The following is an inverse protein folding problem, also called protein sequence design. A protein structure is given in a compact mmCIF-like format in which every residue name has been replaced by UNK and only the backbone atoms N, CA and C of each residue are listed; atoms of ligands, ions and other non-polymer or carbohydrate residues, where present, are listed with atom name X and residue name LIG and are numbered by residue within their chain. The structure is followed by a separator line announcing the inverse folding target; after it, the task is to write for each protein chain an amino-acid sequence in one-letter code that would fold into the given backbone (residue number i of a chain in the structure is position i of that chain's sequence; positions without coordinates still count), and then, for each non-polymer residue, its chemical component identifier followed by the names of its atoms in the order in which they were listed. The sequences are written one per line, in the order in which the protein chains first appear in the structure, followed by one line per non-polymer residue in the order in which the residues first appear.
data_IF_468224887825
#
_entry.id   IF_468224887825
#
_cell.length_a   1.000
_cell.length_b   1.000
_cell.length_c   1.000
_cell.angle_alpha   90.00
_cell.angle_beta   90.00
_cell.angle_gamma   90.00
#
_symmetry.space_group_name_H-M   'P 1'
#
loop_
_entity.id
_entity.type
_entity.pdbx_description
1 polymer ?
#
# COMPACT_ATOMS: atom_id res chain seq x y z
N UNK A 1 13.74 40.15 -20.75
CA UNK A 1 14.02 38.92 -22.16
C UNK A 1 12.39 37.87 -21.52
N UNK A 2 12.16 37.71 -22.79
CA UNK A 2 10.96 37.02 -23.51
C UNK A 2 11.87 35.51 -23.46
N UNK A 3 10.95 34.85 -22.07
CA UNK A 3 11.50 33.40 -22.62
C UNK A 3 10.80 32.89 -23.35
N UNK A 4 11.19 32.47 -24.52
CA UNK A 4 10.73 31.96 -25.95
C UNK A 4 9.84 30.35 -25.55
N UNK A 5 8.60 30.16 -25.99
CA UNK A 5 7.98 29.03 -25.53
C UNK A 5 8.31 27.94 -25.93
N UNK A 6 9.55 27.70 -27.22
CA UNK A 6 10.31 26.76 -27.30
C UNK A 6 11.69 26.32 -26.57
N UNK A 7 11.76 27.31 -25.71
CA UNK A 7 13.07 27.20 -24.81
C UNK A 7 12.55 26.31 -23.21
N UNK A 8 11.11 26.49 -22.89
CA UNK A 8 10.41 25.74 -21.98
C UNK A 8 10.04 24.79 -22.58
N UNK A 9 9.55 24.25 -23.62
CA UNK A 9 9.25 23.33 -24.16
C UNK A 9 10.42 22.27 -24.37
N UNK A 10 11.80 22.36 -24.52
CA UNK A 10 13.12 21.73 -25.01
C UNK A 10 13.73 21.53 -23.76
N UNK A 11 13.11 22.44 -22.42
CA UNK A 11 13.38 22.50 -21.02
C UNK A 11 12.72 21.30 -20.42
N UNK A 12 11.48 21.29 -20.63
CA UNK A 12 10.29 20.09 -19.96
C UNK A 12 10.51 18.76 -20.73
N UNK A 13 11.15 19.10 -21.78
CA UNK A 13 11.65 17.80 -23.00
C UNK A 13 12.72 16.96 -22.10
N UNK A 14 13.85 17.80 -21.60
CA UNK A 14 14.96 17.56 -20.40
C UNK A 14 14.80 16.63 -19.17
N UNK A 15 13.55 17.06 -18.88
CA UNK A 15 12.86 16.42 -17.88
C UNK A 15 12.64 15.26 -17.76
N UNK A 16 12.12 14.61 -19.09
CA UNK A 16 11.41 13.24 -19.33
C UNK A 16 12.60 12.59 -19.98
N UNK A 17 13.59 12.91 -19.90
CA UNK A 17 15.10 11.75 -19.80
C UNK A 17 14.79 11.55 -18.38
N UNK A 18 14.17 9.96 -18.29
CA UNK A 18 14.77 9.37 -17.25
C UNK A 18 16.50 8.97 -17.39
N UNK A 19 17.00 9.52 -15.86
CA UNK A 19 18.19 9.10 -15.44
C UNK A 19 18.41 8.51 -14.86
N UNK A 20 19.58 7.59 -14.65
CA UNK A 20 19.63 6.09 -13.46
C UNK A 20 18.71 7.36 -12.08
N UNK A 21 18.03 7.09 -11.49
CA UNK A 21 17.44 7.93 -10.12
C UNK A 21 18.57 6.68 -9.29
N UNK A 22 19.80 7.01 -8.59
CA UNK A 22 20.61 6.12 -7.46
C UNK A 22 19.46 6.65 -5.99
N UNK A 23 18.20 6.14 -6.05
CA UNK A 23 17.33 6.66 -4.78
C UNK A 23 17.02 5.54 -4.55
N UNK A 24 17.16 4.27 -5.11
CA UNK A 24 16.60 2.90 -5.39
C UNK A 24 18.25 2.11 -4.29
N UNK A 25 18.47 2.53 -3.26
CA UNK A 25 19.50 1.33 -1.92
C UNK A 25 18.91 0.33 -2.26
N UNK A 26 19.57 -0.55 -3.21
CA UNK A 26 19.18 -2.19 -2.69
C UNK A 26 20.11 -2.25 -1.45
N UNK A 27 19.17 -2.54 -0.15
CA UNK A 27 19.77 -2.85 0.78
C UNK A 27 20.02 -4.20 0.62
N UNK A 28 20.96 -5.52 0.67
CA UNK A 28 21.35 -6.51 0.06
C UNK A 28 20.54 -7.60 1.28
N UNK A 29 20.16 -8.82 0.75
CA UNK A 29 19.54 -9.60 1.60
C UNK A 29 20.16 -9.78 2.80
N UNK A 30 19.98 -9.68 4.05
CA UNK A 30 18.75 -9.07 4.68
C UNK A 30 18.20 -8.48 5.74
N UNK A 31 18.80 -7.12 5.74
CA UNK A 31 18.35 -5.89 6.53
C UNK A 31 16.87 -5.43 5.53
N UNK A 32 17.37 -4.97 4.59
CA UNK A 32 15.98 -4.11 3.70
C UNK A 32 14.64 -5.47 4.06
N UNK A 33 15.08 -6.89 4.25
CA UNK A 33 13.45 -7.43 4.68
C UNK A 33 12.83 -7.79 6.05
N UNK A 34 14.12 -7.45 6.99
CA UNK A 34 13.75 -7.23 8.17
C UNK A 34 12.80 -5.91 8.44
N UNK A 35 13.93 -4.99 8.03
CA UNK A 35 12.84 -3.62 7.99
C UNK A 35 11.79 -3.68 7.55
N UNK A 36 11.22 -4.57 6.67
CA UNK A 36 9.88 -4.21 5.33
C UNK A 36 9.17 -5.06 6.28
N UNK A 37 9.74 -5.77 7.06
CA UNK A 37 8.78 -7.17 8.19
C UNK A 37 8.26 -6.55 9.37
N UNK A 38 9.11 -5.76 9.77
CA UNK A 38 9.00 -4.56 11.00
C UNK A 38 8.21 -3.64 10.88
N UNK A 39 7.84 -3.40 9.22
CA UNK A 39 7.48 -2.15 9.31
C UNK A 39 5.44 -2.71 8.58
N UNK A 40 5.68 -3.88 8.69
CA UNK A 40 3.96 -4.53 8.69
C UNK A 40 3.40 -4.76 10.25
N UNK A 41 4.82 -5.23 11.00
CA UNK A 41 4.19 -5.24 12.13
C UNK A 41 4.12 -3.84 12.92
N UNK A 42 4.71 -2.44 12.65
CA UNK A 42 4.10 -2.19 13.28
C UNK A 42 3.23 -0.86 12.60
N UNK A 43 2.96 -0.88 11.28
CA UNK A 43 1.49 -0.31 10.60
C UNK A 43 0.82 -1.28 11.28
N UNK A 44 0.57 -2.51 11.44
CA UNK A 44 -0.70 -3.69 11.88
C UNK A 44 -1.00 -3.01 12.92
N UNK A 45 -0.01 -2.99 14.10
CA UNK A 45 -0.38 -2.49 15.48
C UNK A 45 -0.96 -1.39 15.49
N UNK A 46 -0.36 -0.55 14.67
CA UNK A 46 -1.33 1.49 14.70
C UNK A 46 -2.38 1.24 13.64
N UNK A 47 -2.95 0.47 12.59
CA UNK A 47 -4.05 0.04 12.35
C UNK A 47 -5.11 -0.42 13.56
N UNK A 48 -4.79 -1.48 14.53
CA UNK A 48 -5.48 -2.13 15.47
C UNK A 48 -5.67 -1.00 16.71
N UNK A 49 -4.83 -0.13 17.03
CA UNK A 49 -5.22 0.97 17.75
C UNK A 49 -5.85 1.84 17.60
N UNK A 50 -5.80 2.25 16.45
CA UNK A 50 -6.32 3.23 15.23
C UNK A 50 -8.14 3.07 14.90
N UNK A 51 -8.31 1.60 15.12
CA UNK A 51 -9.58 0.89 14.99
C UNK A 51 -10.07 0.88 16.62
N UNK A 52 -9.57 0.80 17.06
CA UNK A 52 -10.08 0.42 18.51
C UNK A 52 -10.33 1.52 19.18
N UNK A 53 -9.33 2.68 19.75
CA UNK A 53 -9.61 3.95 19.53
C UNK A 53 -10.73 4.80 19.12
N UNK A 54 -10.98 4.69 17.58
CA UNK A 54 -12.46 5.46 17.18
C UNK A 54 -13.47 4.56 17.51
N UNK A 55 -14.05 2.89 18.03
CA UNK A 55 -15.01 2.62 18.33
C UNK A 55 -15.04 3.17 19.80
N UNK A 56 -14.26 2.98 20.90
CA UNK A 56 -14.26 3.41 22.25
C UNK A 56 -14.72 4.67 22.87
N UNK A 57 -14.03 5.90 21.34
CA UNK A 57 -14.56 6.68 21.60
C UNK A 57 -15.63 7.28 20.64
N UNK A 58 -16.54 6.12 19.94
CA UNK A 58 -17.96 6.30 19.49
C UNK A 58 -17.99 7.08 18.13
N UNK A 59 -16.43 7.56 17.48
CA UNK A 59 -16.46 7.88 16.13
C UNK A 59 -17.19 7.46 15.58
N UNK A 60 -17.02 6.17 15.54
CA UNK A 60 -17.92 5.03 13.78
C UNK A 60 -19.66 5.10 14.28
N UNK A 61 -19.96 6.10 14.92
CA UNK A 61 -21.43 6.62 14.43
C UNK A 61 -21.83 7.52 13.20
N UNK A 62 -20.35 8.53 12.94
CA UNK A 62 -20.20 9.44 12.13
C UNK A 62 -19.81 8.60 10.80
N UNK A 63 -20.54 8.64 9.74
CA UNK A 63 -20.29 7.79 8.52
C UNK A 63 -18.76 7.71 8.39
N UNK A 64 -18.47 8.72 8.01
CA UNK A 64 -16.85 8.53 7.58
C UNK A 64 -15.86 8.07 8.45
N UNK A 65 -16.12 8.06 9.71
CA UNK A 65 -15.06 7.59 10.39
C UNK A 65 -15.27 6.13 10.61
N UNK A 66 -16.59 5.53 10.50
CA UNK A 66 -16.63 4.08 10.05
C UNK A 66 -16.40 4.17 9.17
N UNK A 67 -16.18 4.14 7.97
CA UNK A 67 -15.26 3.78 6.86
C UNK A 67 -13.84 3.60 6.78
N UNK A 68 -13.17 4.84 7.74
CA UNK A 68 -11.75 4.72 7.78
C UNK A 68 -11.91 3.10 8.81
N UNK A 69 -12.55 3.34 9.88
CA UNK A 69 -12.07 1.74 10.74
C UNK A 69 -12.57 0.52 9.65
N UNK A 70 -13.35 0.44 9.06
CA UNK A 70 -13.11 -0.65 8.06
C UNK A 70 -12.09 -0.69 7.20
N UNK A 71 -11.30 0.45 6.77
CA UNK A 71 -10.28 0.23 6.20
C UNK A 71 -8.94 -0.26 7.09
N UNK A 72 -8.62 0.22 8.06
CA UNK A 72 -8.07 -0.11 9.35
C UNK A 72 -8.50 -1.17 9.52
N UNK A 73 -8.86 -1.98 9.82
CA UNK A 73 -9.85 -3.56 9.79
C UNK A 73 -8.78 -4.57 8.31
N UNK A 74 -9.26 -3.87 7.16
CA UNK A 74 -9.03 -4.12 5.59
C UNK A 74 -7.19 -4.21 5.90
N UNK A 75 -6.46 -3.02 6.34
CA UNK A 75 -5.17 -2.65 6.63
C UNK A 75 -4.49 -3.88 7.37
N UNK A 76 -5.77 -4.27 8.63
CA UNK A 76 -4.55 -5.15 9.26
C UNK A 76 -5.01 -6.46 8.44
N UNK A 77 -5.96 -6.95 8.09
CA UNK A 77 -6.45 -8.14 7.03
C UNK A 77 -4.87 -8.41 6.03
N UNK A 78 -4.70 -7.05 5.59
CA UNK A 78 -3.49 -7.06 4.34
C UNK A 78 -2.23 -7.51 4.89
N UNK A 79 -2.24 -6.64 5.79
CA UNK A 79 -0.64 -6.65 6.27
C UNK A 79 -0.28 -8.05 6.93
N UNK A 80 -1.22 -9.00 7.34
CA UNK A 80 -1.23 -10.25 7.95
C UNK A 80 -1.16 -11.23 6.68
N UNK A 81 -1.66 -10.98 5.30
CA UNK A 81 -0.83 -11.24 4.13
C UNK A 81 0.02 -11.03 3.46
N UNK A 82 0.62 -9.89 4.31
CA UNK A 82 1.54 -9.22 2.72
C UNK A 82 2.70 -9.89 3.87
N UNK A 83 2.87 -9.83 5.43
CA UNK A 83 4.05 -10.84 5.92
C UNK A 83 4.08 -12.30 6.04
N UNK A 84 2.97 -13.05 5.71
CA UNK A 84 2.71 -14.34 5.33
C UNK A 84 3.58 -14.15 4.71
N UNK A 85 2.80 -13.47 3.06
CA UNK A 85 3.32 -13.74 1.71
C UNK A 85 5.53 -13.74 1.88
N UNK A 86 5.58 -12.44 2.61
CA UNK A 86 7.34 -12.40 2.56
C UNK A 86 7.80 -13.57 3.16
N UNK A 87 7.22 -14.02 4.62
CA UNK A 87 7.63 -15.11 5.38
C UNK A 87 8.04 -16.78 4.42
N UNK A 88 6.67 -17.16 3.78
CA UNK A 88 6.53 -18.19 2.72
C UNK A 88 7.67 -17.98 1.70
N UNK A 89 7.96 -16.72 1.17
CA UNK A 89 8.59 -16.65 -0.05
C UNK A 89 10.35 -16.79 0.52
N UNK A 90 10.56 -16.76 1.42
CA UNK A 90 11.65 -17.07 2.30
C UNK A 90 11.62 -18.69 2.50
N UNK A 91 11.06 -19.42 2.61
CA UNK A 91 10.55 -20.74 2.43
C UNK A 91 11.10 -21.40 1.55
N UNK A 92 10.55 -20.69 0.07
CA UNK A 92 10.55 -21.54 -1.17
C UNK A 92 11.85 -21.24 -1.80
N UNK A 93 11.89 -22.39 -2.42
CA UNK A 93 13.72 -22.24 -3.01
C UNK A 93 13.38 -21.36 -4.67
N UNK A 94 14.62 -20.32 -4.51
CA UNK A 94 14.40 -19.57 -5.46
C UNK A 94 14.60 -20.32 -6.82
N UNK A 95 14.58 -21.46 -7.18
CA UNK A 95 13.88 -22.29 -8.63
C UNK A 95 12.75 -22.46 -8.58
N UNK A 96 12.05 -22.00 -7.50
CA UNK A 96 10.43 -22.38 -7.99
C UNK A 96 9.85 -21.28 -8.59
N UNK A 97 10.44 -20.29 -9.20
CA UNK A 97 9.91 -18.71 -9.45
C UNK A 97 11.29 -18.50 -10.84
N UNK A 98 10.80 -19.35 -12.10
CA UNK A 98 11.62 -19.09 -13.49
C UNK A 98 11.17 -18.02 -14.36
N UNK A 99 12.52 -18.28 -15.18
CA UNK A 99 12.37 -16.85 -16.53
C UNK A 99 13.16 -15.49 -15.81
N UNK A 100 12.55 -14.39 -16.63
CA UNK A 100 13.14 -13.04 -16.64
C UNK A 100 12.30 -12.40 -15.49
N UNK A 101 12.57 -11.55 -15.06
CA UNK A 101 11.14 -10.01 -13.64
C UNK A 101 10.99 -9.47 -15.08
N UNK A 102 9.88 -10.27 -15.92
CA UNK A 102 9.33 -10.22 -17.13
C UNK A 102 7.77 -10.61 -17.16
N UNK A 103 7.37 -10.64 -18.53
CA UNK A 103 6.08 -11.41 -18.99
C UNK A 103 6.15 -13.04 -18.74
N UNK A 104 7.56 -13.59 -18.98
CA UNK A 104 8.46 -14.62 -18.75
C UNK A 104 7.86 -15.53 -17.84
N UNK A 105 7.72 -14.74 -16.48
CA UNK A 105 8.03 -15.30 -15.52
C UNK A 105 6.98 -16.45 -14.85
N UNK A 106 7.10 -17.30 -14.54
CA UNK A 106 6.48 -18.60 -14.30
C UNK A 106 6.55 -18.98 -12.78
N UNK A 107 5.59 -19.60 -12.35
CA UNK A 107 6.06 -20.65 -11.02
C UNK A 107 5.90 -21.37 -11.06
N UNK A 108 6.61 -22.84 -10.68
CA UNK A 108 6.50 -24.15 -10.24
C UNK A 108 5.74 -24.87 -9.36
N UNK A 109 4.16 -24.97 -9.59
CA UNK A 109 3.74 -25.56 -8.17
C UNK A 109 3.90 -26.84 -7.76
N UNK A 110 4.95 -27.60 -8.81
CA UNK A 110 5.02 -28.62 -8.41
C UNK A 110 6.78 -28.67 -7.12
N UNK A 111 6.95 -27.91 -7.40
CA UNK A 111 8.68 -27.56 -6.53
C UNK A 111 8.46 -27.50 -5.32
N UNK A 112 7.58 -26.93 -4.40
CA UNK A 112 7.44 -27.07 -3.02
C UNK A 112 5.98 -26.72 -2.48
N UNK A 113 5.64 -27.55 -1.54
CA UNK A 113 4.46 -27.39 -0.99
C UNK A 113 3.62 -26.51 -0.82
N UNK A 114 4.33 -24.78 -0.47
CA UNK A 114 4.01 -23.92 -0.26
C UNK A 114 4.11 -22.79 -1.13
N UNK A 115 4.23 -23.12 -2.57
CA UNK A 115 3.92 -22.41 -3.77
C UNK A 115 3.44 -22.25 -3.83
N UNK A 116 1.52 -23.36 -3.63
CA UNK A 116 0.24 -22.75 -4.13
C UNK A 116 -0.48 -21.56 -2.89
N UNK A 117 0.04 -21.63 -1.78
CA UNK A 117 0.21 -20.56 -1.03
C UNK A 117 1.13 -18.83 -0.74
N UNK A 118 2.02 -19.75 -1.43
CA UNK A 118 2.67 -17.93 -1.99
C UNK A 118 1.88 -17.58 -3.34
N UNK A 119 1.42 -18.35 -4.28
CA UNK A 119 0.53 -17.35 -5.30
C UNK A 119 -0.51 -16.70 -4.48
N UNK A 120 -1.18 -17.54 -3.81
CA UNK A 120 -2.67 -16.99 -3.65
C UNK A 120 -1.86 -15.94 -2.42
N UNK A 121 -1.28 -15.89 -1.92
CA UNK A 121 -0.47 -14.77 -0.77
C UNK A 121 -0.28 -13.71 -1.84
N UNK A 122 0.48 -13.84 -2.95
CA UNK A 122 0.81 -12.90 -3.81
C UNK A 122 -0.76 -11.81 -4.55
N UNK A 123 -1.26 -11.93 -4.28
CA UNK A 123 -2.97 -12.11 -4.48
C UNK A 123 -3.24 -10.73 -3.76
N UNK A 124 -2.42 -10.41 -2.67
CA UNK A 124 -3.06 -9.48 -1.51
C UNK A 124 -3.60 -8.00 -1.77
N UNK A 125 -3.57 -7.86 -3.22
CA UNK A 125 -4.03 -6.22 -4.06
C UNK A 125 -5.67 -6.68 -4.09
N UNK A 126 -6.07 -8.36 -3.94
CA UNK A 126 -7.87 -8.11 -3.41
C UNK A 126 -8.13 -7.54 -1.99
N UNK A 127 -7.06 -7.57 -1.25
CA UNK A 127 -7.36 -7.12 0.41
C UNK A 127 -7.14 -5.69 0.36
N UNK A 128 -5.62 -4.97 -0.25
CA UNK A 128 -5.52 -3.76 0.06
C UNK A 128 -6.06 -2.70 -0.94
N UNK A 129 -6.88 -2.94 -2.19
CA UNK A 129 -7.30 -1.82 -2.95
C UNK A 129 -8.87 -1.78 -2.59
N UNK A 130 -9.62 -2.55 -1.84
CA UNK A 130 -10.72 -2.16 -1.08
C UNK A 130 -10.34 -1.18 -0.05
N UNK A 131 -9.19 -1.49 0.90
CA UNK A 131 -9.30 -0.88 2.22
C UNK A 131 -8.89 0.78 1.63
N UNK A 132 -7.79 0.94 0.46
CA UNK A 132 -7.79 2.57 0.21
C UNK A 132 -8.86 2.58 -0.04
N UNK A 133 -9.94 2.23 -1.40
CA UNK A 133 -11.52 2.29 -1.41
C UNK A 133 -12.24 3.23 -0.06
N UNK A 134 -12.23 2.59 0.93
CA UNK A 134 -13.04 2.78 2.29
C UNK A 134 -12.19 3.55 2.83
N UNK A 135 -10.90 4.02 3.16
CA UNK A 135 -9.81 5.17 3.20
C UNK A 135 -10.59 6.09 2.15
N UNK A 136 -10.36 6.35 1.47
CA UNK A 136 -10.93 7.33 0.81
C UNK A 136 -12.33 7.95 0.69
N UNK A 137 -13.43 7.22 0.89
CA UNK A 137 -14.46 7.31 1.20
C UNK A 137 -14.73 8.01 2.90
N UNK A 138 -13.88 7.04 3.34
CA UNK A 138 -13.84 7.43 4.37
C UNK A 138 -13.38 9.15 4.93
N UNK A 139 -12.35 9.31 4.89
CA UNK A 139 -12.13 11.24 4.23
C UNK A 139 -13.00 11.89 3.69
N UNK A 140 -13.36 11.03 2.37
CA UNK A 140 -14.34 12.31 1.25
C UNK A 140 -15.33 12.46 2.47
N UNK A 141 -16.24 11.59 2.92
CA UNK A 141 -17.35 12.05 3.94
C UNK A 141 -17.29 13.02 4.68
N UNK A 142 -15.73 12.89 5.82
CA UNK A 142 -15.62 14.35 6.52
C UNK A 142 -14.95 15.25 6.24
N UNK A 143 -14.25 15.17 5.05
CA UNK A 143 -14.35 16.68 4.22
C UNK A 143 -15.33 17.06 3.71
N UNK A 144 -17.09 16.43 3.19
CA UNK A 144 -18.20 17.44 3.08
C UNK A 144 -18.69 17.62 4.34
N UNK A 145 -18.61 16.71 5.76
CA UNK A 145 -19.65 17.07 6.38
C UNK A 145 -18.77 18.65 6.99
N UNK A 146 -17.27 18.41 7.23
CA UNK A 146 -16.34 19.63 7.16
C UNK A 146 -17.61 20.80 6.70
N UNK A 147 -17.00 20.97 5.37
CA UNK A 147 -17.46 21.87 4.44
C UNK A 147 -18.41 22.49 4.93
N UNK A 148 -19.57 21.34 4.88
CA UNK A 148 -21.10 21.87 5.46
C UNK A 148 -21.16 22.19 6.78
N UNK A 149 -20.37 22.01 7.86
CA UNK A 149 -20.53 22.49 9.28
C UNK A 149 -19.93 24.27 9.13
N UNK A 150 -19.01 24.55 8.19
CA UNK A 150 -18.38 25.85 8.15
C UNK A 150 -19.41 26.61 7.34
N UNK A 151 -20.51 26.23 6.36
CA UNK A 151 -21.40 26.77 5.73
C UNK A 151 -22.41 27.05 6.51
N UNK A 152 -22.88 26.69 7.33
CA UNK A 152 -23.96 26.76 8.32
C UNK A 152 -23.84 27.33 9.44
N UNK A 153 -22.77 27.88 9.92
CA UNK A 153 -22.28 28.61 11.15
C UNK A 153 -22.19 30.20 10.85
N UNK A 154 -21.94 30.44 9.36
CA UNK A 154 -22.19 31.78 8.22
C UNK A 154 -23.64 32.36 8.62
N UNK A 155 -24.97 31.82 9.15
CA UNK A 155 -26.03 31.72 8.95
C UNK A 155 -26.60 32.15 10.53
#
# INVERSE_FOLDING_TARGET
MKTSKISVFLLCLLILIPGSAWGFQSHPAPEGLYAHQMAHIFFLLSMAILAYWLEQNRFTLQRGWRFIQIACILFIVWNLVAFTGHWVEEQIPNASVTGEPDWTQRIDFSSHPLVPLYYALKLDHFVSLPAVIFLFLGIRSLYHESVTRDRGTDE
#
